data_IF_101595790105
#
_entry.id   IF_101595790105
#
_cell.length_a   1.000
_cell.length_b   1.000
_cell.length_c   1.000
_cell.angle_alpha   90.00
_cell.angle_beta   90.00
_cell.angle_gamma   90.00
#
_symmetry.space_group_name_H-M   'P 1'
#
loop_
_entity.id
_entity.type
_entity.pdbx_description
1 polymer ?
#
# COMPACT_ATOMS: atom_id res chain seq x y z
N UNK A 1 5.96 13.98 3.02
CA UNK A 1 5.40 14.50 4.65
C UNK A 1 6.41 14.13 5.96
N UNK A 2 6.08 14.51 6.73
CA UNK A 2 6.89 13.76 8.26
C UNK A 2 5.19 13.03 8.62
N UNK A 3 4.27 13.39 8.45
CA UNK A 3 2.93 13.11 8.76
C UNK A 3 2.95 11.68 8.12
N UNK A 4 3.21 11.44 6.86
CA UNK A 4 3.30 10.00 5.82
C UNK A 4 4.18 9.14 6.99
N UNK A 5 5.45 9.60 7.17
CA UNK A 5 5.93 8.63 7.68
C UNK A 5 6.05 8.22 8.88
N UNK A 6 5.28 9.15 9.72
CA UNK A 6 4.56 8.54 11.23
C UNK A 6 3.49 7.53 10.62
N UNK A 7 2.75 7.77 10.01
CA UNK A 7 1.45 6.76 9.76
C UNK A 7 2.02 5.41 8.98
N UNK A 8 3.08 5.64 7.87
CA UNK A 8 3.98 4.34 7.95
C UNK A 8 4.82 3.89 9.00
N UNK A 9 4.78 4.60 9.80
CA UNK A 9 5.61 3.65 11.13
C UNK A 9 4.42 2.78 12.52
N UNK A 10 3.01 3.54 12.28
CA UNK A 10 2.10 2.64 13.20
C UNK A 10 1.26 1.61 12.33
N UNK A 11 2.01 1.21 11.03
CA UNK A 11 1.26 0.07 10.59
C UNK A 11 2.09 -1.09 10.25
N UNK A 12 1.83 -1.95 10.26
CA UNK A 12 2.34 -3.40 10.01
C UNK A 12 3.24 -3.09 8.63
N UNK A 13 2.19 -2.86 7.65
CA UNK A 13 2.55 -3.12 6.16
C UNK A 13 2.27 -1.76 5.57
N UNK A 14 2.73 -1.58 4.58
CA UNK A 14 2.41 -0.31 3.34
C UNK A 14 2.18 -1.04 2.28
N UNK A 15 1.25 -0.97 1.29
CA UNK A 15 0.94 -1.11 0.02
C UNK A 15 0.14 -0.18 -1.18
N UNK A 16 0.84 -0.53 -2.18
CA UNK A 16 0.79 0.18 -3.41
C UNK A 16 0.45 -0.86 -4.45
N UNK A 17 -0.20 -0.44 -5.55
CA UNK A 17 -0.05 -1.28 -6.86
C UNK A 17 1.34 -1.14 -7.70
N UNK A 18 1.77 -2.41 -8.27
CA UNK A 18 2.27 -2.15 -9.28
C UNK A 18 3.06 -1.42 -10.56
N UNK A 19 1.90 -0.32 -10.61
CA UNK A 19 1.77 0.58 -11.30
C UNK A 19 2.51 2.17 -10.87
N UNK A 20 2.02 2.23 -9.63
CA UNK A 20 2.95 3.12 -8.39
C UNK A 20 3.96 2.76 -8.75
N UNK A 21 4.69 1.40 -8.26
CA UNK A 21 6.05 1.06 -8.10
C UNK A 21 6.78 1.39 -9.49
N UNK A 22 6.68 0.94 -10.54
CA UNK A 22 6.70 1.39 -11.81
C UNK A 22 7.16 2.89 -12.05
N UNK A 23 6.07 3.90 -12.00
CA UNK A 23 6.04 5.19 -12.19
C UNK A 23 6.48 5.71 -11.66
N UNK A 24 6.62 5.45 -10.52
CA UNK A 24 6.98 6.70 -9.05
C UNK A 24 8.64 6.05 -8.26
N UNK A 25 8.54 5.06 -8.37
CA UNK A 25 10.18 4.19 -8.30
C UNK A 25 10.32 4.64 -6.44
N UNK A 26 9.40 4.30 -5.74
CA UNK A 26 9.36 4.48 -4.42
C UNK A 26 9.77 3.93 -3.37
N UNK A 27 10.67 4.69 -2.52
CA UNK A 27 11.34 3.60 -1.41
C UNK A 27 10.53 2.74 0.15
N UNK A 28 9.35 3.41 -0.11
CA UNK A 28 8.54 2.88 0.88
C UNK A 28 9.23 2.99 2.40
N UNK A 29 9.67 3.55 2.86
CA UNK A 29 10.62 3.51 4.08
C UNK A 29 10.05 5.03 5.03
N UNK A 30 10.54 4.57 6.23
CA UNK A 30 10.17 6.03 7.66
C UNK A 30 11.24 6.58 7.53
N UNK A 31 12.32 6.86 7.04
CA UNK A 31 13.39 8.06 6.78
C UNK A 31 13.42 9.01 7.39
N UNK A 32 12.80 9.85 7.48
CA UNK A 32 12.02 10.72 7.94
C UNK A 32 11.97 10.95 9.88
N UNK A 33 12.06 9.79 10.05
CA UNK A 33 11.42 9.41 11.48
C UNK A 33 12.77 9.58 11.72
N UNK A 34 12.83 10.50 13.03
CA UNK A 34 14.21 10.57 14.24
C UNK A 34 14.56 8.59 14.41
N UNK A 35 16.19 8.39 14.23
CA UNK A 35 16.27 7.45 14.85
C UNK A 35 16.05 6.76 16.38
N UNK A 36 15.36 8.07 17.04
CA UNK A 36 14.90 7.37 18.68
C UNK A 36 13.61 6.80 17.92
N UNK A 37 12.90 6.74 17.23
CA UNK A 37 11.64 6.07 16.76
C UNK A 37 11.40 4.59 16.81
N UNK A 38 11.20 3.66 17.67
CA UNK A 38 11.70 2.60 18.00
C UNK A 38 10.49 1.95 17.28
N UNK A 39 9.85 1.97 16.23
CA UNK A 39 9.14 1.33 15.27
C UNK A 39 9.66 0.62 14.28
N UNK A 40 9.21 -0.87 14.17
CA UNK A 40 9.99 -1.64 13.23
C UNK A 40 9.61 -1.12 11.49
N UNK A 41 9.85 -0.73 10.69
CA UNK A 41 9.61 -0.63 9.88
C UNK A 41 8.32 -1.43 8.88
N UNK A 42 7.84 -0.64 8.33
CA UNK A 42 6.03 -1.34 7.64
C UNK A 42 7.07 -2.04 6.44
N UNK A 43 6.14 -3.42 6.22
CA UNK A 43 6.42 -4.45 5.37
C UNK A 43 5.77 -4.13 3.76
N UNK A 44 7.14 -3.89 2.99
CA UNK A 44 6.14 -3.35 1.62
C UNK A 44 5.79 -4.78 0.71
N UNK A 45 4.41 -4.32 0.48
CA UNK A 45 3.09 -4.88 0.06
C UNK A 45 3.01 -4.21 -1.12
N UNK A 46 3.25 -5.52 -2.54
CA UNK A 46 2.75 -5.09 -3.82
C UNK A 46 2.15 -5.42 -4.69
N UNK A 47 0.55 -4.87 -4.93
CA UNK A 47 -0.35 -5.45 -5.43
C UNK A 47 0.12 -5.78 -7.12
N UNK A 48 0.60 -7.12 -7.65
CA UNK A 48 0.91 -7.36 -8.85
C UNK A 48 0.11 -8.68 -9.30
N UNK A 49 -1.00 -8.58 -9.63
CA UNK A 49 -1.57 -10.07 -10.26
C UNK A 49 -0.62 -10.78 -11.50
N UNK A 50 0.14 -9.84 -12.24
CA UNK A 50 0.68 -10.59 -13.33
C UNK A 50 2.29 -10.51 -13.06
N UNK A 51 2.89 -10.45 -12.12
CA UNK A 51 4.15 -10.56 -11.40
C UNK A 51 5.02 -9.44 -12.66
N UNK A 52 4.81 -8.48 -12.52
CA UNK A 52 5.22 -7.31 -13.65
C UNK A 52 6.67 -6.38 -13.06
N UNK A 53 6.78 -6.85 -12.03
CA UNK A 53 7.52 -6.04 -10.52
C UNK A 53 9.26 -6.01 -11.14
N UNK A 54 9.18 -4.63 -11.26
CA UNK A 54 10.52 -4.50 -12.13
C UNK A 54 11.68 -5.17 -10.90
N UNK A 55 13.06 -5.72 -11.60
CA UNK A 55 13.95 -6.24 -10.69
C UNK A 55 14.91 -4.90 -9.97
N UNK A 56 14.41 -4.25 -10.87
CA UNK A 56 15.65 -3.26 -11.14
C UNK A 56 15.20 -1.67 -9.94
N UNK A 57 13.99 -1.88 -9.68
CA UNK A 57 13.28 -1.28 -8.42
C UNK A 57 14.39 -0.35 -7.34
N UNK A 58 13.65 0.42 -6.62
CA UNK A 58 14.84 1.00 -5.54
C UNK A 58 14.62 0.11 -4.08
N UNK A 59 13.25 -0.27 -4.12
CA UNK A 59 13.05 -1.29 -3.07
C UNK A 59 13.85 -1.61 -3.19
N UNK A 60 14.23 -3.07 -4.19
CA UNK A 60 14.66 -4.04 -4.30
C UNK A 60 16.07 -3.90 -4.55
N UNK A 61 16.95 -2.94 -4.92
CA UNK A 61 17.81 -2.60 -5.29
C UNK A 61 18.43 -2.60 -3.75
N UNK A 62 18.10 -1.25 -2.93
CA UNK A 62 18.66 -1.24 -1.43
C UNK A 62 18.14 -1.93 -0.47
N UNK A 63 17.43 -3.44 -0.72
CA UNK A 63 17.26 -4.61 0.34
C UNK A 63 18.40 -5.30 -0.16
N UNK A 64 18.68 -5.41 -1.27
CA UNK A 64 20.10 -6.11 -1.86
C UNK A 64 21.42 -5.55 -1.31
N UNK A 65 21.55 -4.65 -0.95
CA UNK A 65 22.87 -3.78 -1.53
C UNK A 65 22.81 -3.35 -0.14
N UNK A 66 21.86 -2.92 0.98
CA UNK A 66 22.08 -2.72 2.69
C UNK A 66 21.64 -3.64 3.49
N UNK A 67 22.45 -4.43 3.40
CA UNK A 67 21.79 -5.67 4.23
C UNK A 67 22.13 -5.01 6.12
N UNK A 68 23.04 -4.35 6.30
CA UNK A 68 23.14 -3.79 7.61
C UNK A 68 21.69 -3.36 8.22
N UNK A 69 21.00 -2.80 7.20
CA UNK A 69 19.61 -1.38 7.56
C UNK A 69 18.23 -2.96 7.36
N UNK A 70 18.50 -3.88 7.22
CA UNK A 70 17.38 -5.07 6.95
C UNK A 70 16.80 -4.88 8.48
N UNK A 71 15.64 -5.13 8.47
CA UNK A 71 14.75 -5.43 9.89
C UNK A 71 14.67 -3.81 10.85
N UNK A 72 15.80 -2.67 10.65
CA UNK A 72 15.88 -1.70 11.00
C UNK A 72 14.89 -0.37 10.56
N UNK A 73 15.42 -0.54 9.22
CA UNK A 73 14.72 0.44 7.90
C UNK A 73 13.99 0.16 6.71
N UNK A 74 14.52 -0.73 6.63
CA UNK A 74 14.10 -1.95 5.59
C UNK A 74 13.68 -2.87 5.47
N UNK A 75 12.58 -3.95 5.31
CA UNK A 75 12.06 -4.76 4.79
C UNK A 75 12.21 -5.56 3.52
N UNK A 76 11.91 -6.92 3.07
CA UNK A 76 11.99 -7.16 2.01
C UNK A 76 10.26 -7.09 1.12
N UNK A 77 10.85 -6.63 0.16
CA UNK A 77 9.23 -6.93 -0.74
C UNK A 77 8.84 -7.72 -0.71
N UNK A 78 7.42 -7.71 -0.78
CA UNK A 78 6.57 -8.76 -0.63
C UNK A 78 5.69 -8.41 -2.21
N UNK A 79 5.34 -9.62 -2.87
CA UNK A 79 4.70 -9.33 -4.15
C UNK A 79 3.03 -10.13 -3.82
N UNK A 80 2.18 -9.47 -3.82
CA UNK A 80 0.82 -10.24 -3.85
C UNK A 80 0.43 -10.71 -5.79
N UNK A 81 0.47 -11.74 -6.24
CA UNK A 81 0.67 -11.75 -7.11
C UNK A 81 -0.56 -12.93 -7.72
N UNK A 82 -0.95 -13.08 -8.74
CA UNK A 82 -1.92 -14.49 -9.61
C UNK A 82 -1.06 -15.90 -9.09
N UNK A 83 -2.39 -16.68 -8.78
CA UNK A 83 -1.68 -18.00 -8.21
C UNK A 83 -1.33 -18.70 -10.22
N UNK A 84 -1.67 -18.22 -11.44
CA UNK A 84 -1.38 -18.65 -13.06
C UNK A 84 0.26 -18.10 -13.02
N UNK A 85 0.43 -17.37 -12.41
CA UNK A 85 2.01 -17.00 -12.87
C UNK A 85 3.02 -18.03 -13.34
N UNK A 86 3.68 -17.91 -14.52
CA UNK A 86 4.67 -19.15 -14.58
C UNK A 86 5.75 -18.70 -13.20
N UNK A 87 6.06 -20.32 -13.20
CA UNK A 87 6.79 -20.29 -11.54
C UNK A 87 8.43 -20.27 -12.43
N UNK A 88 9.09 -20.23 -13.34
CA UNK A 88 10.16 -19.24 -14.12
C UNK A 88 10.07 -18.09 -13.58
N UNK A 89 8.97 -17.22 -14.11
CA UNK A 89 9.03 -15.77 -13.36
C UNK A 89 8.91 -15.58 -11.62
N UNK A 90 8.55 -16.45 -11.27
CA UNK A 90 8.40 -16.63 -9.56
C UNK A 90 9.70 -16.65 -9.46
N UNK A 91 10.61 -17.80 -9.78
CA UNK A 91 12.17 -18.13 -9.57
C UNK A 91 12.58 -16.83 -9.91
N UNK A 92 12.54 -16.01 -11.04
CA UNK A 92 13.23 -14.75 -11.58
C UNK A 92 13.46 -13.68 -10.20
N UNK A 93 12.09 -13.67 -9.70
CA UNK A 93 11.52 -12.17 -8.71
C UNK A 93 12.47 -12.73 -7.32
N UNK A 94 11.91 -14.48 -7.17
CA UNK A 94 12.14 -14.70 -5.71
C UNK A 94 13.77 -14.49 -5.49
N UNK A 95 14.75 -15.08 -6.63
CA UNK A 95 16.07 -15.00 -6.81
C UNK A 95 16.90 -13.51 -6.66
N UNK A 96 16.17 -13.30 -7.94
CA UNK A 96 16.49 -11.13 -7.36
C UNK A 96 16.50 -10.55 -5.78
N UNK A 97 15.56 -11.33 -4.99
CA UNK A 97 15.58 -10.67 -3.63
C UNK A 97 14.29 -10.82 -2.90
N UNK A 98 13.17 -10.50 -3.93
CA UNK A 98 11.52 -10.03 -3.19
C UNK A 98 11.28 -11.52 -2.76
N UNK A 99 9.75 -11.64 -2.29
CA UNK A 99 9.21 -12.57 -2.03
C UNK A 99 8.01 -12.50 -2.73
N UNK A 100 7.88 -13.75 -3.30
CA UNK A 100 6.36 -14.21 -4.48
C UNK A 100 5.14 -14.70 -3.09
N UNK A 101 3.94 -14.05 -2.98
CA UNK A 101 2.92 -14.45 -2.24
C UNK A 101 1.76 -14.71 -3.54
N UNK A 102 1.50 -15.86 -4.11
CA UNK A 102 0.47 -16.30 -4.76
C UNK A 102 -0.66 -16.24 -4.17
N UNK A 103 -1.78 -15.69 -4.56
CA UNK A 103 -3.31 -15.05 -3.97
C UNK A 103 -4.16 -15.49 -5.07
N UNK A 104 -5.92 -16.24 -4.39
CA UNK A 104 -6.78 -16.02 -5.85
C UNK A 104 -6.69 -14.89 -6.85
N UNK A 105 -7.36 -15.02 -7.52
CA UNK A 105 -7.68 -13.39 -7.92
C UNK A 105 -9.45 -13.69 -8.61
N UNK A 106 -9.76 -12.42 -8.84
CA UNK A 106 -11.39 -12.65 -9.16
C UNK A 106 -11.57 -12.90 -10.74
N UNK A 107 -12.92 -12.65 -11.29
CA UNK A 107 -13.12 -12.72 -12.74
C UNK A 107 -12.26 -11.90 -13.29
N UNK A 108 -11.72 -10.82 -13.40
CA UNK A 108 -11.12 -9.75 -14.01
C UNK A 108 -9.79 -10.04 -14.04
N UNK A 109 -9.34 -10.61 -13.26
CA UNK A 109 -8.00 -11.18 -12.83
C UNK A 109 -7.13 -10.20 -11.94
N UNK A 110 -8.04 -9.66 -11.11
CA UNK A 110 -7.54 -8.77 -9.74
C UNK A 110 -7.41 -9.45 -8.80
N UNK A 111 -6.83 -9.07 -8.29
CA UNK A 111 -6.58 -9.39 -6.55
C UNK A 111 -7.99 -8.85 -5.49
N UNK A 112 -9.02 -9.36 -5.13
CA UNK A 112 -10.14 -8.76 -4.47
C UNK A 112 -9.94 -8.25 -3.10
N UNK A 113 -10.45 -6.81 -3.08
CA UNK A 113 -10.38 -5.97 -1.95
C UNK A 113 -10.57 -6.89 -1.02
N UNK A 114 -11.77 -7.39 -0.77
CA UNK A 114 -12.11 -8.13 0.18
C UNK A 114 -11.07 -9.09 0.67
N UNK A 115 -10.50 -9.87 -0.09
CA UNK A 115 -9.44 -10.66 0.41
C UNK A 115 -8.43 -10.41 0.79
N UNK A 116 -7.87 -9.00 1.21
CA UNK A 116 -6.71 -8.78 2.05
C UNK A 116 -6.32 -9.03 3.43
N UNK A 117 -7.64 -8.90 3.92
CA UNK A 117 -7.66 -8.93 5.38
C UNK A 117 -6.88 -10.26 5.61
N UNK A 118 -8.01 -11.34 4.72
CA UNK A 118 -7.17 -12.74 4.77
C UNK A 118 -6.16 -13.02 4.83
N UNK A 119 -5.74 -12.52 3.72
CA UNK A 119 -4.01 -12.32 3.18
C UNK A 119 -2.93 -11.72 4.41
N UNK A 120 -3.36 -10.44 4.59
CA UNK A 120 -2.68 -9.90 5.80
C UNK A 120 -2.75 -11.11 7.06
N UNK A 121 -3.73 -11.52 7.59
CA UNK A 121 -3.37 -12.58 8.73
C UNK A 121 -2.79 -13.54 8.52
N UNK A 122 -3.02 -14.43 7.12
CA UNK A 122 -1.78 -15.47 6.81
C UNK A 122 -0.45 -14.85 7.19
N UNK A 123 -0.09 -13.96 6.54
CA UNK A 123 1.05 -13.45 6.74
C UNK A 123 1.87 -12.60 7.96
N UNK A 124 0.58 -12.56 8.89
CA UNK A 124 0.78 -12.65 10.38
C UNK A 124 1.16 -10.44 10.29
N UNK A 125 0.01 -10.18 9.44
CA UNK A 125 -0.02 -8.67 9.64
C UNK A 125 -1.19 -8.46 9.81
N UNK A 126 -1.59 -7.27 10.75
CA UNK A 126 -2.53 -6.85 11.50
C UNK A 126 -2.98 -5.05 10.70
N UNK A 127 -2.38 -4.38 10.21
CA UNK A 127 -2.56 -3.72 9.94
C UNK A 127 -1.74 -3.22 8.92
N UNK A 128 -2.16 -2.55 7.97
CA UNK A 128 -2.14 -2.02 6.42
C UNK A 128 -2.37 -0.79 6.04
N UNK A 129 -1.18 0.61 5.70
CA UNK A 129 -1.54 1.90 4.64
C UNK A 129 -1.61 1.44 3.56
N UNK A 130 -2.56 2.13 2.82
CA UNK A 130 -2.65 2.21 1.37
C UNK A 130 -2.20 3.37 0.88
N UNK A 131 -1.47 3.74 0.16
CA UNK A 131 -0.67 4.55 -0.34
C UNK A 131 -0.62 5.45 -1.82
N UNK A 132 -0.93 3.86 -2.18
CA UNK A 132 -0.33 4.30 -3.91
C UNK A 132 -1.44 3.85 -4.66
N UNK A 133 -1.87 4.28 -5.85
CA UNK A 133 -2.58 4.19 -7.09
C UNK A 133 -3.87 4.63 -6.99
N UNK A 134 -4.91 5.72 -8.00
CA UNK A 134 -5.85 5.71 -7.72
C UNK A 134 -6.66 4.33 -8.35
N UNK A 135 -6.04 3.39 -8.83
CA UNK A 135 -7.15 2.37 -9.56
C UNK A 135 -7.25 1.35 -7.77
N UNK A 136 -5.82 1.64 -7.21
CA UNK A 136 -6.48 0.35 -5.81
C UNK A 136 -7.11 0.98 -4.76
N UNK A 137 -6.63 2.50 -4.39
CA UNK A 137 -7.68 3.18 -3.88
C UNK A 137 -8.77 3.19 -3.64
N UNK A 138 -9.50 3.66 -5.29
CA UNK A 138 -10.90 3.52 -5.75
C UNK A 138 -11.43 1.83 -5.71
N UNK A 139 -10.80 0.76 -5.93
CA UNK A 139 -11.18 -0.54 -5.47
C UNK A 139 -11.58 -1.04 -4.19
N UNK A 140 -10.80 -0.47 -3.37
CA UNK A 140 -10.98 -0.30 -1.67
C UNK A 140 -11.84 0.48 -1.48
N UNK A 141 -12.25 1.54 -1.61
CA UNK A 141 -13.31 2.59 -1.91
C UNK A 141 -14.61 2.01 -2.18
N UNK A 142 -15.17 1.54 -3.12
CA UNK A 142 -16.26 1.12 -3.27
C UNK A 142 -16.19 -0.76 -2.44
N UNK A 143 -15.07 -1.13 -1.94
CA UNK A 143 -15.58 -2.35 -1.94
C UNK A 143 -15.80 -2.09 0.04
N UNK A 144 -17.05 -1.98 0.24
CA UNK A 144 -17.29 -0.68 1.40
C UNK A 144 -17.23 -1.97 3.05
N UNK A 145 -17.51 -3.36 2.37
CA UNK A 145 -17.54 -4.28 3.75
C UNK A 145 -16.96 -5.63 3.29
N UNK A 146 -16.45 -6.56 4.67
CA UNK A 146 -15.44 -7.97 4.80
C UNK A 146 -16.64 -8.65 4.36
N UNK A 147 -16.31 -10.08 4.34
CA UNK A 147 -17.48 -10.66 4.38
C UNK A 147 -18.70 -11.02 5.50
N UNK A 148 -17.68 -10.77 6.82
CA UNK A 148 -18.62 -10.64 8.15
C UNK A 148 -19.33 -9.68 8.00
N UNK A 149 -19.32 -8.97 6.94
CA UNK A 149 -20.39 -7.29 7.34
C UNK A 149 -19.66 -6.30 7.79
N UNK A 150 -18.27 -6.27 8.70
CA UNK A 150 -17.55 -5.23 9.14
C UNK A 150 -17.00 -4.34 8.15
N UNK A 151 -16.18 -3.12 8.61
CA UNK A 151 -16.05 -2.24 7.44
C UNK A 151 -14.46 -2.81 6.77
N UNK A 152 -14.33 -2.80 5.49
CA UNK A 152 -13.02 -3.03 5.32
C UNK A 152 -11.84 -2.31 5.14
N UNK A 153 -12.43 -0.77 5.23
CA UNK A 153 -11.45 0.26 5.28
C UNK A 153 -12.07 1.02 6.33
N UNK A 154 -11.12 1.10 7.67
CA UNK A 154 -11.42 1.46 9.03
C UNK A 154 -11.01 2.74 8.71
N UNK A 155 -10.14 4.01 7.80
CA UNK A 155 -9.85 5.32 8.33
C UNK A 155 -9.23 5.88 6.99
N UNK A 156 -10.31 6.74 6.33
CA UNK A 156 -9.42 7.76 5.20
C UNK A 156 -8.50 8.64 5.59
N UNK A 157 -7.55 9.27 5.07
CA UNK A 157 -6.66 10.29 5.29
C UNK A 157 -6.30 10.71 4.14
N UNK A 158 -7.05 12.35 4.08
CA UNK A 158 -6.91 13.16 2.44
C UNK A 158 -5.91 14.08 3.07
N UNK A 159 -5.21 14.55 2.38
CA UNK A 159 -4.28 15.58 2.13
C UNK A 159 -4.78 16.20 0.92
N UNK A 160 -5.00 17.84 1.08
CA UNK A 160 -5.71 18.76 0.50
C UNK A 160 -4.33 20.02 0.58
N UNK A 161 -3.65 19.42 -0.32
CA UNK A 161 -2.79 20.94 -0.72
C UNK A 161 -3.57 22.29 -1.53
N UNK A 162 -2.69 23.89 -1.10
CA UNK A 162 -3.60 24.84 -1.48
C UNK A 162 -2.74 25.19 -2.84
N UNK A 163 -3.33 24.26 -3.84
CA UNK A 163 -2.49 24.18 -5.22
C UNK A 163 -3.28 24.11 -6.39
N UNK A 164 -3.79 24.76 -7.67
CA UNK A 164 -4.62 24.24 -8.54
C UNK A 164 -4.06 23.36 -9.25
N UNK A 165 -4.34 21.76 -9.78
CA UNK A 165 -3.89 21.48 -10.75
C UNK A 165 -5.09 21.76 -11.88
N UNK A 166 -4.79 21.39 -12.75
CA UNK A 166 -5.67 21.66 -14.25
C UNK A 166 -6.67 20.61 -14.36
N UNK A 167 -7.02 20.26 -15.46
CA UNK A 167 -8.23 20.20 -15.74
C UNK A 167 -7.79 18.51 -15.43
N UNK A 168 -8.64 17.60 -14.71
CA UNK A 168 -8.27 16.47 -14.35
C UNK A 168 -9.81 15.65 -13.01
N UNK A 169 -10.10 14.71 -13.40
CA UNK A 169 -10.80 13.77 -12.72
C UNK A 169 -12.18 13.62 -13.26
N UNK A 170 -12.00 11.92 -13.82
CA UNK A 170 -13.61 11.69 -13.68
C UNK A 170 -14.43 11.04 -12.35
N UNK A 171 -15.44 11.72 -12.24
CA UNK A 171 -16.30 11.69 -11.08
C UNK A 171 -16.93 10.10 -11.53
N UNK A 172 -16.09 9.14 -10.35
CA UNK A 172 -16.65 7.95 -10.54
C UNK A 172 -17.43 7.23 -9.86
N UNK A 173 -18.05 8.35 -8.87
CA UNK A 173 -19.18 7.99 -7.71
C UNK A 173 -18.25 6.81 -6.38
N UNK A 174 -17.20 7.42 -5.87
CA UNK A 174 -16.86 7.66 -4.45
C UNK A 174 -18.06 7.39 -3.83
N UNK A 175 -17.92 6.68 -2.61
CA UNK A 175 -18.36 6.52 -1.21
C UNK A 175 -18.35 7.83 -0.45
N UNK A 176 -19.32 8.60 0.71
CA UNK A 176 -19.62 9.71 1.23
C UNK A 176 -18.56 9.02 2.15
N UNK A 177 -17.93 10.44 2.50
CA UNK A 177 -16.77 10.31 3.43
C UNK A 177 -17.40 11.28 4.87
N UNK A 178 -17.10 10.62 6.40
CA UNK A 178 -17.95 11.32 7.46
C UNK A 178 -16.04 11.69 8.12
N UNK A 179 -16.33 12.94 7.49
CA UNK A 179 -15.37 13.42 8.39
C UNK A 179 -14.85 13.40 9.83
N UNK A 180 -13.71 13.10 10.78
CA UNK A 180 -13.76 13.12 12.24
C UNK A 180 -13.04 13.89 12.68
N UNK A 181 -12.30 13.92 12.36
CA UNK A 181 -10.83 15.48 12.34
C UNK A 181 -10.21 16.21 10.87
N UNK A 182 -9.73 17.52 11.18
CA UNK A 182 -8.99 18.14 10.75
C UNK A 182 -7.97 19.13 10.99
N UNK A 183 -6.70 18.88 10.44
CA UNK A 183 -5.46 20.00 10.90
C UNK A 183 -4.72 20.32 9.52
N UNK A 184 -4.37 21.23 9.86
CA UNK A 184 -3.55 22.10 8.80
C UNK A 184 -2.05 21.64 9.43
N UNK A 185 -1.49 21.10 8.13
CA UNK A 185 -0.02 20.58 8.34
C UNK A 185 1.10 21.27 7.76
N UNK A 186 1.70 22.53 7.96
CA UNK A 186 2.03 23.51 7.34
C UNK A 186 1.34 24.27 6.22
N UNK A 187 1.35 24.05 4.78
CA UNK A 187 0.53 24.56 3.92
C UNK A 187 -0.52 23.62 3.44
N UNK A 188 -0.53 22.56 3.71
CA UNK A 188 -1.86 21.56 3.90
C UNK A 188 -2.82 21.26 4.80
N UNK A 189 -3.95 21.11 4.42
CA UNK A 189 -4.78 20.73 5.47
C UNK A 189 -5.43 19.37 5.05
N UNK A 190 -4.90 18.42 6.13
CA UNK A 190 -5.59 16.78 6.43
C UNK A 190 -6.80 16.91 7.14
N UNK A 191 -7.61 15.79 6.32
CA UNK A 191 -8.91 15.52 7.07
C UNK A 191 -8.63 13.93 7.37
N UNK A 192 -8.87 13.24 8.63
CA UNK A 192 -9.38 11.84 8.59
C UNK A 192 -11.09 12.00 8.48
N UNK A 193 -11.22 11.15 8.13
CA UNK A 193 -12.36 10.41 7.70
C UNK A 193 -12.94 9.00 8.11
N UNK A 194 -14.00 8.80 8.26
CA UNK A 194 -14.39 7.13 7.96
C UNK A 194 -15.06 7.01 7.12
N UNK A 195 -15.02 6.18 6.25
CA UNK A 195 -16.31 5.66 5.31
C UNK A 195 -17.59 5.23 5.81
N UNK A 196 -18.83 5.94 4.91
CA UNK A 196 -20.12 6.18 5.61
C UNK A 196 -20.48 4.70 4.36
N UNK A 197 -20.96 3.84 5.21
CA UNK A 197 -21.32 2.31 4.67
C UNK A 197 -23.01 2.78 4.90
N UNK A 198 -23.80 3.14 3.82
CA UNK A 198 -25.29 2.94 3.15
C UNK A 198 -25.64 1.37 3.97
#
# INVERSE_FOLDING_TARGET
MLMTHQLRAIHDAILIGVHTLVLDDPRLQTNLLPPTHASPPPQPLILDPSLRFPLTSRILNEWNTKPAMRGQTLKQPWILCGSNVPSERINEVEQAGARVVPVPLDSDGRIPPSSLPSILTSLGLRSVMIEGGSRVLSSFLHTLKRDDGSKLVDTVVVTVAPTFIGEGGEDRGLPALQTVHTETMGKDSVMVCTVVAE
#
